data_IF_712586668836
#
_entry.id   IF_712586668836
#
_cell.length_a   1.000
_cell.length_b   1.000
_cell.length_c   1.000
_cell.angle_alpha   90.00
_cell.angle_beta   90.00
_cell.angle_gamma   90.00
#
_symmetry.space_group_name_H-M   'P 1'
#
loop_
_entity.id
_entity.type
_entity.pdbx_description
1 polymer ?
#
# COMPACT_ATOMS: atom_id res chain seq x y z
N UNK A 1 -2.39 0.32 -16.41
CA UNK A 1 -1.08 1.07 -15.55
C UNK A 1 -1.34 2.71 -16.17
N UNK A 2 -1.42 3.20 -16.66
CA UNK A 2 -1.72 4.78 -17.12
C UNK A 2 -2.38 5.37 -15.99
N UNK A 3 -3.17 4.53 -15.98
CA UNK A 3 -4.37 5.55 -14.71
C UNK A 3 -4.22 5.40 -13.66
N UNK A 4 -3.12 4.30 -13.02
CA UNK A 4 -2.59 3.97 -11.90
C UNK A 4 -1.53 5.29 -11.65
N UNK A 5 -0.80 5.27 -12.62
CA UNK A 5 0.46 5.99 -12.62
C UNK A 5 -0.13 7.58 -12.84
N UNK A 6 -1.31 8.37 -13.27
CA UNK A 6 -1.53 9.63 -13.21
C UNK A 6 -2.47 9.77 -12.01
N UNK A 7 -3.03 8.77 -11.13
CA UNK A 7 -3.56 8.85 -9.66
C UNK A 7 -2.49 8.40 -8.52
N UNK A 8 -1.10 8.20 -8.79
CA UNK A 8 0.11 8.35 -7.90
C UNK A 8 0.96 9.47 -8.05
N UNK A 9 0.96 10.46 -9.65
CA UNK A 9 1.75 11.03 -9.44
C UNK A 9 0.64 12.15 -9.66
N UNK A 10 0.10 12.12 -8.56
CA UNK A 10 -0.60 13.20 -7.65
C UNK A 10 0.03 14.66 -7.30
N UNK A 11 -0.20 15.03 -6.17
CA UNK A 11 -0.06 16.26 -5.34
C UNK A 11 1.42 15.63 -4.58
N UNK A 12 1.44 14.51 -4.49
CA UNK A 12 2.27 13.86 -3.41
C UNK A 12 3.84 14.18 -3.75
N UNK A 13 4.61 14.36 -5.84
CA UNK A 13 5.52 14.50 -5.79
C UNK A 13 5.96 16.13 -5.64
N UNK A 14 4.78 16.89 -5.43
CA UNK A 14 4.97 18.00 -5.24
C UNK A 14 5.06 18.55 -4.04
N UNK A 15 4.14 17.73 -2.96
CA UNK A 15 4.47 17.92 -1.22
C UNK A 15 5.48 17.71 -0.95
N UNK A 16 6.51 16.25 -1.28
CA UNK A 16 7.55 15.98 -0.85
C UNK A 16 9.01 17.12 -0.68
N UNK A 17 9.29 17.62 -2.21
CA UNK A 17 10.19 18.90 -2.05
C UNK A 17 10.05 19.90 -1.16
N UNK A 18 8.43 20.26 -0.90
CA UNK A 18 8.12 21.62 0.06
C UNK A 18 7.96 20.69 1.62
N UNK A 19 8.23 19.60 1.75
CA UNK A 19 8.51 18.67 3.17
C UNK A 19 9.69 18.92 2.97
N UNK A 20 10.63 18.35 2.18
CA UNK A 20 12.02 18.43 2.30
C UNK A 20 12.48 19.86 2.36
N UNK A 21 12.13 20.99 1.83
CA UNK A 21 12.64 21.67 2.11
C UNK A 21 12.34 22.93 3.28
N UNK A 22 11.58 22.26 4.05
CA UNK A 22 10.82 23.23 5.25
C UNK A 22 11.54 22.24 6.24
N UNK A 23 11.77 20.49 6.59
CA UNK A 23 12.01 19.71 7.33
C UNK A 23 13.75 19.51 7.31
N UNK A 24 14.46 20.17 6.39
CA UNK A 24 15.99 20.20 6.19
C UNK A 24 16.44 18.76 5.70
N UNK A 25 17.23 18.80 4.49
CA UNK A 25 18.19 17.89 3.95
C UNK A 25 18.07 16.47 4.90
N UNK A 26 18.85 16.76 6.16
CA UNK A 26 19.25 15.83 6.95
C UNK A 26 18.00 14.76 7.70
N UNK A 27 16.76 15.97 7.86
CA UNK A 27 15.78 14.78 8.30
C UNK A 27 15.21 13.93 7.64
N UNK A 28 14.80 14.81 6.06
CA UNK A 28 14.26 14.46 4.79
C UNK A 28 15.44 13.05 4.45
N UNK A 29 17.06 12.64 4.66
CA UNK A 29 17.36 11.27 4.02
C UNK A 29 17.39 10.81 5.39
N UNK A 30 17.56 10.94 6.34
CA UNK A 30 16.42 10.11 7.64
C UNK A 30 16.20 9.25 7.81
N UNK A 31 14.50 10.12 7.42
CA UNK A 31 12.90 9.99 7.46
C UNK A 31 12.78 8.95 6.16
N UNK A 32 13.34 9.57 5.13
CA UNK A 32 13.61 8.87 3.77
C UNK A 32 13.72 7.23 3.60
N UNK A 33 15.33 6.79 4.96
CA UNK A 33 15.85 5.86 4.80
C UNK A 33 14.60 4.75 5.68
N UNK A 34 14.36 5.76 6.55
CA UNK A 34 12.99 4.83 7.77
C UNK A 34 11.98 4.27 7.66
N UNK A 35 11.47 5.83 6.39
CA UNK A 35 10.14 5.28 5.99
C UNK A 35 10.64 4.05 4.69
N UNK A 36 10.98 4.25 4.07
CA UNK A 36 11.48 2.99 2.89
C UNK A 36 11.97 1.43 3.52
N UNK A 37 12.32 1.53 5.01
CA UNK A 37 12.52 0.23 5.64
C UNK A 37 11.42 -0.21 5.84
N UNK A 38 9.98 0.88 6.39
CA UNK A 38 9.07 0.36 6.83
C UNK A 38 8.09 -0.33 5.62
N UNK A 39 7.78 0.84 4.63
CA UNK A 39 7.51 0.72 2.89
C UNK A 39 7.54 -1.21 2.88
N UNK A 40 8.91 -1.02 2.49
CA UNK A 40 9.63 -3.08 2.67
C UNK A 40 8.36 -3.75 3.57
N UNK A 41 8.85 -3.19 4.83
CA UNK A 41 8.42 -4.36 5.30
C UNK A 41 6.71 -4.35 5.93
N UNK A 42 6.37 -3.40 5.51
CA UNK A 42 4.78 -3.48 5.25
C UNK A 42 4.75 -4.03 3.98
N UNK A 43 5.01 -3.96 2.87
CA UNK A 43 4.54 -4.68 1.46
C UNK A 43 5.30 -6.16 1.65
N UNK A 44 6.43 -6.62 2.24
CA UNK A 44 6.90 -8.00 2.42
C UNK A 44 5.59 -8.70 3.39
N UNK A 45 4.81 -7.90 5.01
CA UNK A 45 3.72 -8.61 4.88
C UNK A 45 2.77 -8.45 4.36
N UNK A 46 2.28 -7.40 3.74
CA UNK A 46 1.13 -7.77 2.58
C UNK A 46 1.20 -9.04 2.00
N UNK A 47 2.54 -8.91 1.17
CA UNK A 47 2.90 -10.10 0.47
C UNK A 47 2.13 -11.39 1.01
N UNK A 48 2.67 -11.47 2.24
CA UNK A 48 2.79 -12.59 2.70
C UNK A 48 1.09 -13.19 3.27
N UNK A 49 0.60 -11.94 3.55
CA UNK A 49 -0.94 -11.93 3.73
C UNK A 49 -1.74 -12.44 2.42
N UNK A 50 -1.20 -11.78 1.33
CA UNK A 50 -1.87 -12.12 0.35
C UNK A 50 -1.70 -13.51 -0.73
N UNK A 51 -0.35 -14.08 -0.21
CA UNK A 51 -0.14 -15.70 -0.98
C UNK A 51 -0.76 -16.25 -0.14
N UNK A 52 -0.93 -15.91 1.36
CA UNK A 52 -1.67 -17.21 2.22
C UNK A 52 -3.33 -17.29 1.96
N UNK A 53 -3.76 -15.93 1.08
CA UNK A 53 -5.39 -16.22 1.16
C UNK A 53 -5.24 -16.21 -0.60
N UNK A 54 -3.83 -15.83 -1.52
CA UNK A 54 -4.49 -16.79 -3.10
C UNK A 54 -4.54 -18.30 -2.69
N UNK A 55 -3.75 -18.59 -1.39
CA UNK A 55 -3.57 -19.95 -1.42
C UNK A 55 -5.28 -20.61 -1.35
N UNK A 56 -5.65 -19.83 -0.62
CA UNK A 56 -6.90 -20.32 -0.20
C UNK A 56 -8.22 -19.85 -0.99
N UNK A 57 -8.22 -18.82 -2.01
CA UNK A 57 -9.29 -18.60 -2.97
C UNK A 57 -8.78 -18.33 -4.05
N UNK A 58 -8.07 -19.19 -4.39
CA UNK A 58 -7.49 -20.20 -6.12
C UNK A 58 -7.37 -18.91 -7.13
N UNK A 59 -6.91 -17.87 -6.93
CA UNK A 59 -7.06 -16.68 -8.24
C UNK A 59 -5.25 -16.35 -8.30
N UNK A 60 -4.79 -16.93 -9.15
CA UNK A 60 -3.32 -16.12 -9.18
C UNK A 60 -3.00 -14.93 -9.77
N UNK A 61 -4.22 -14.43 -10.07
CA UNK A 61 -3.89 -12.72 -10.56
C UNK A 61 -4.87 -11.85 -10.23
N UNK A 62 -4.29 -11.19 -9.29
CA UNK A 62 -5.68 -9.72 -8.57
C UNK A 62 -4.35 -8.45 -8.76
N UNK A 63 -4.91 -7.84 -8.72
CA UNK A 63 -4.96 -6.30 -8.42
C UNK A 63 -4.70 -6.14 -7.03
N UNK A 64 -3.95 -5.01 -7.05
CA UNK A 64 -3.84 -4.61 -5.01
C UNK A 64 -5.35 -4.17 -4.42
N UNK A 65 -6.27 -3.75 -5.10
CA UNK A 65 -7.69 -3.81 -4.81
C UNK A 65 -8.49 -5.11 -4.67
N UNK A 66 -7.95 -5.82 -5.40
CA UNK A 66 -8.58 -7.01 -5.45
C UNK A 66 -8.38 -8.13 -4.48
N UNK A 67 -7.17 -7.97 -4.23
CA UNK A 67 -6.11 -8.60 -2.97
C UNK A 67 -6.68 -8.09 -1.18
N UNK A 68 -7.01 -7.13 -1.80
CA UNK A 68 -7.32 -6.50 -0.36
C UNK A 68 -9.17 -6.79 -0.05
N UNK A 69 -9.82 -6.81 -1.07
CA UNK A 69 -10.79 -7.05 -1.11
C UNK A 69 -11.03 -8.32 -0.97
N UNK A 70 -10.63 -9.14 -1.49
CA UNK A 70 -10.42 -11.14 -1.16
C UNK A 70 -10.44 -11.04 0.59
N UNK A 71 -9.11 -10.38 0.82
CA UNK A 71 -8.71 -10.52 2.47
C UNK A 71 -9.69 -9.81 3.47
N UNK A 72 -10.31 -8.71 3.02
CA UNK A 72 -11.63 -8.48 4.07
C UNK A 72 -12.66 -8.95 4.03
N UNK A 73 -12.92 -9.80 2.87
CA UNK A 73 -14.62 -10.98 2.33
C UNK A 73 -13.88 -12.48 3.59
N UNK A 74 -12.56 -12.70 3.42
CA UNK A 74 -11.74 -13.83 4.27
C UNK A 74 -12.00 -13.86 5.97
N UNK A 75 -11.53 -12.35 6.02
CA UNK A 75 -11.39 -11.86 7.51
C UNK A 75 -12.59 -11.88 8.44
N UNK A 76 -12.32 -11.74 9.58
CA UNK A 76 -13.64 -12.15 10.82
C UNK A 76 -14.65 -10.99 10.39
N UNK A 77 -15.99 -11.51 10.92
CA UNK A 77 -17.39 -10.64 10.51
C UNK A 77 -17.13 -9.39 10.73
N UNK A 78 -16.66 -8.77 11.98
CA UNK A 78 -16.52 -6.87 11.80
C UNK A 78 -15.65 -6.63 10.42
N UNK A 79 -14.59 -6.91 9.87
CA UNK A 79 -14.26 -6.40 8.74
C UNK A 79 -14.38 -6.71 7.36
N UNK A 80 -15.73 -7.54 7.25
CA UNK A 80 -16.55 -7.90 5.84
C UNK A 80 -17.29 -6.52 4.90
N UNK A 81 -17.75 -5.10 6.40
CA UNK A 81 -18.60 -4.34 5.88
C UNK A 81 -17.47 -3.34 5.13
N UNK A 82 -15.70 -3.48 5.61
CA UNK A 82 -15.06 -2.35 4.48
C UNK A 82 -14.45 -3.38 3.39
N UNK A 83 -14.58 -3.99 3.11
CA UNK A 83 -14.88 -5.12 1.65
C UNK A 83 -15.63 -4.16 0.48
N UNK A 84 -17.14 -3.64 1.10
CA UNK A 84 -17.74 -3.29 -0.25
C UNK A 84 -17.77 -1.48 0.04
N UNK A 85 -17.06 -1.16 0.37
CA UNK A 85 -16.85 0.65 0.91
C UNK A 85 -15.68 1.00 -0.47
N UNK A 86 -14.82 -0.06 -0.96
CA UNK A 86 -13.44 0.62 -1.94
C UNK A 86 -14.31 0.63 -3.22
#
# INVERSE_FOLDING_TARGET
MIHLLKGNIGTGILAMPDAFKNAGLIFGVFGTLFMGAICTHCMHMLIRCSHELCIRSQRPALNFSEVVEDAFISGPVPLRPFAKKM
#
